data_IF_732651474289
#
_entry.id   IF_732651474289
#
_cell.length_a   1.000
_cell.length_b   1.000
_cell.length_c   1.000
_cell.angle_alpha   90.00
_cell.angle_beta   90.00
_cell.angle_gamma   90.00
#
_symmetry.space_group_name_H-M   'P 1'
#
loop_
_entity.id
_entity.type
_entity.pdbx_description
1 polymer ?
#
# COMPACT_ATOMS: atom_id res chain seq x y z
N UNK A 1 -0.32 5.72 -21.01
CA UNK A 1 -1.21 4.12 -21.59
C UNK A 1 -1.62 4.16 -20.06
N UNK A 2 -2.83 3.34 -19.90
CA UNK A 2 -3.03 3.73 -18.13
C UNK A 2 -3.08 2.20 -17.48
N UNK A 3 -2.73 2.15 -16.81
CA UNK A 3 -2.18 0.68 -16.11
C UNK A 3 -3.52 0.41 -14.75
N UNK A 4 -3.77 -0.21 -14.35
CA UNK A 4 -4.71 -1.38 -13.34
C UNK A 4 -4.23 -1.43 -12.09
N UNK A 5 -4.33 -0.82 -11.19
CA UNK A 5 -3.59 -0.97 -9.50
C UNK A 5 -4.81 -1.15 -8.53
N UNK A 6 -4.29 -2.27 -7.96
CA UNK A 6 -5.55 -2.57 -6.34
C UNK A 6 -4.10 -2.34 -5.23
N UNK A 7 -4.81 -1.61 -4.28
CA UNK A 7 -3.79 -1.77 -3.25
C UNK A 7 -4.40 -2.44 -1.67
N UNK A 8 -3.91 -3.41 -1.27
CA UNK A 8 -4.55 -4.47 -0.06
C UNK A 8 -4.06 -3.68 1.30
N UNK A 9 -4.44 -3.73 1.49
CA UNK A 9 -4.38 -3.80 3.36
C UNK A 9 -5.61 -4.11 4.30
N UNK A 10 -5.62 -4.70 5.36
CA UNK A 10 -6.29 -5.44 6.41
C UNK A 10 -7.81 -4.72 6.44
N UNK A 11 -7.40 -2.73 6.58
CA UNK A 11 -8.52 -1.74 7.07
C UNK A 11 -8.63 -0.76 5.89
N UNK A 12 -9.69 -0.22 5.62
CA UNK A 12 -9.94 1.07 4.59
C UNK A 12 -8.87 1.91 4.65
N UNK A 13 -8.04 2.43 3.97
CA UNK A 13 -7.19 3.08 4.01
C UNK A 13 -7.14 4.02 2.30
N UNK A 14 -6.60 5.01 2.28
CA UNK A 14 -6.66 6.19 1.23
C UNK A 14 -5.26 5.71 1.32
N UNK A 15 -4.77 5.36 -0.27
CA UNK A 15 -3.59 5.51 -0.80
C UNK A 15 -3.27 6.49 -1.63
N UNK A 16 -1.94 6.93 -1.06
CA UNK A 16 -0.95 7.76 -1.58
C UNK A 16 -0.10 7.04 -2.97
N UNK A 17 -0.45 7.47 -4.04
CA UNK A 17 0.48 7.29 -5.50
C UNK A 17 1.29 8.34 -5.46
N UNK A 18 2.83 8.79 -5.60
CA UNK A 18 3.76 9.87 -6.09
C UNK A 18 3.18 11.13 -5.41
N UNK A 19 3.12 11.03 -3.92
CA UNK A 19 2.78 12.28 -3.10
C UNK A 19 1.08 12.03 -3.15
N UNK A 20 0.58 12.04 -4.40
CA UNK A 20 -0.79 12.55 -4.33
C UNK A 20 -2.28 11.42 -3.77
N UNK A 21 -2.71 11.74 -2.81
CA UNK A 21 -4.26 10.65 -2.37
C UNK A 21 -4.78 10.59 -3.70
N UNK A 22 -4.95 8.83 -4.00
CA UNK A 22 -5.63 8.53 -5.54
C UNK A 22 -6.25 7.50 -4.89
N UNK A 23 -6.77 6.88 -4.62
CA UNK A 23 -7.89 5.95 -4.17
C UNK A 23 -7.72 5.20 -2.68
N UNK A 24 -8.64 4.35 -2.77
CA UNK A 24 -8.79 3.78 -1.10
C UNK A 24 -8.33 2.28 -1.28
N UNK A 25 -7.68 1.44 -0.37
CA UNK A 25 -7.24 0.44 -0.30
C UNK A 25 -8.48 -0.62 -0.47
N UNK A 26 -8.07 -1.70 -1.69
CA UNK A 26 -9.05 -2.84 -1.93
C UNK A 26 -10.26 -2.23 -2.88
N UNK A 27 -9.92 -0.76 -3.72
CA UNK A 27 -10.74 -0.63 -4.67
C UNK A 27 -9.47 -0.66 -6.39
N UNK A 28 -10.09 -0.81 -7.24
CA UNK A 28 -9.14 -0.88 -8.05
C UNK A 28 -9.34 0.31 -9.00
N UNK A 29 -7.89 1.28 -9.27
CA UNK A 29 -7.94 2.34 -9.89
C UNK A 29 -6.32 2.69 -10.95
N UNK A 30 -6.67 3.97 -11.57
CA UNK A 30 -5.96 3.90 -13.22
C UNK A 30 -4.48 4.70 -12.36
N UNK A 31 -3.51 4.11 -13.04
CA UNK A 31 -2.04 5.05 -12.71
C UNK A 31 -1.47 4.84 -14.27
N UNK A 32 -0.61 5.81 -14.75
CA UNK A 32 0.21 5.80 -15.71
C UNK A 32 1.00 4.81 -16.02
N UNK A 33 1.45 4.26 -16.76
CA UNK A 33 2.70 3.10 -17.13
C UNK A 33 3.90 3.56 -16.59
N UNK A 34 4.63 3.56 -15.32
CA UNK A 34 5.77 3.78 -15.11
C UNK A 34 6.20 3.25 -13.44
N UNK A 35 7.14 4.01 -13.16
CA UNK A 35 7.35 3.77 -11.70
C UNK A 35 6.86 4.60 -10.71
N UNK A 36 6.20 3.86 -10.07
CA UNK A 36 4.82 4.69 -8.41
C UNK A 36 5.32 4.44 -7.65
N UNK A 37 5.54 5.10 -6.53
CA UNK A 37 5.56 5.00 -4.93
C UNK A 37 4.20 4.97 -4.51
N UNK A 38 4.05 3.98 -3.56
CA UNK A 38 2.62 3.81 -2.71
C UNK A 38 3.40 3.82 -1.59
N UNK A 39 2.02 4.46 -0.83
CA UNK A 39 1.98 4.46 0.90
C UNK A 39 0.69 4.68 1.22
N UNK A 40 0.08 4.36 2.11
CA UNK A 40 -1.11 4.88 2.85
C UNK A 40 -1.25 5.89 4.16
N UNK A 41 -2.28 6.51 3.80
CA UNK A 41 -2.18 7.89 4.49
C UNK A 41 -2.74 7.47 6.18
N UNK A 42 -2.66 8.52 6.94
CA UNK A 42 -2.85 8.07 8.20
C UNK A 42 -1.95 7.58 8.89
N UNK A 43 -2.10 7.07 10.36
CA UNK A 43 -0.99 5.88 11.07
C UNK A 43 -0.15 4.95 10.24
N UNK A 44 1.42 5.39 11.39
CA UNK A 44 2.36 4.30 10.32
C UNK A 44 2.20 3.09 11.50
N UNK A 45 1.09 2.48 11.03
CA UNK A 45 1.00 0.64 11.65
C UNK A 45 0.65 0.31 10.67
N UNK A 46 1.21 0.27 9.20
CA UNK A 46 1.51 -1.03 8.24
C UNK A 46 2.95 -1.08 7.81
N UNK A 47 3.03 -1.98 7.35
CA UNK A 47 4.17 -2.78 6.49
C UNK A 47 4.63 -2.80 5.28
N UNK A 48 5.29 -2.19 4.40
CA UNK A 48 6.46 -1.42 4.37
C UNK A 48 6.26 -0.22 4.23
N UNK A 49 6.77 1.08 5.06
CA UNK A 49 5.90 2.29 4.53
C UNK A 49 5.55 2.80 3.85
N UNK A 50 6.34 2.49 2.32
CA UNK A 50 6.35 2.96 0.80
C UNK A 50 7.18 1.75 0.14
N UNK A 51 6.27 1.42 -0.95
CA UNK A 51 6.86 0.76 -1.77
C UNK A 51 6.98 1.03 -3.09
N UNK A 52 8.34 0.98 -3.73
CA UNK A 52 7.85 1.70 -5.34
C UNK A 52 7.93 0.42 -6.21
N UNK A 53 7.03 0.19 -7.25
CA UNK A 53 6.99 -0.50 -8.45
C UNK A 53 6.85 0.14 -9.51
N UNK A 54 7.53 -1.31 -10.89
CA UNK A 54 6.53 -0.55 -12.35
C UNK A 54 5.78 -0.99 -12.34
N UNK A 55 5.03 -0.49 -12.40
CA UNK A 55 3.19 -0.97 -13.37
C UNK A 55 3.45 -0.21 -14.51
N UNK A 56 2.79 -1.87 -14.95
CA UNK A 56 3.20 -2.11 -16.74
C UNK A 56 2.14 -3.36 -16.86
N UNK A 57 1.82 -3.53 -18.29
CA UNK A 57 1.23 -4.87 -18.88
C UNK A 57 0.23 -5.15 -17.60
N UNK A 58 -0.77 -4.22 -17.13
CA UNK A 58 -1.87 -4.42 -16.19
C UNK A 58 -3.50 -4.62 -17.01
N UNK A 59 -4.54 -5.10 -16.31
CA UNK A 59 -5.89 -5.43 -17.72
C UNK A 59 -6.87 -4.89 -16.13
N UNK A 60 -7.85 -4.82 -16.56
CA UNK A 60 -9.04 -4.50 -15.28
C UNK A 60 -9.12 -5.43 -14.74
N UNK A 61 -9.20 -6.56 -15.21
CA UNK A 61 -9.66 -8.31 -14.93
C UNK A 61 -7.86 -9.02 -13.97
N UNK A 62 -7.05 -7.87 -14.54
CA UNK A 62 -5.34 -8.61 -13.72
C UNK A 62 -4.79 -7.55 -13.43
N UNK A 63 -5.04 -6.63 -12.51
CA UNK A 63 -4.72 -5.49 -11.92
C UNK A 63 -2.95 -5.62 -11.20
N UNK A 64 -2.23 -4.72 -11.27
CA UNK A 64 -0.88 -4.92 -10.33
C UNK A 64 -1.39 -4.66 -9.15
N UNK A 65 -1.30 -5.99 -8.18
CA UNK A 65 -1.74 -6.16 -6.53
C UNK A 65 -0.21 -5.35 -5.61
N UNK A 66 -0.28 -4.24 -5.10
CA UNK A 66 0.40 -3.86 -3.86
C UNK A 66 0.25 -3.89 -2.38
N UNK A 67 0.64 -5.11 -1.83
CA UNK A 67 0.44 -5.38 -0.80
C UNK A 67 0.72 -5.19 0.54
N UNK A 68 0.19 -3.97 1.59
CA UNK A 68 0.21 -3.94 2.81
C UNK A 68 0.45 -4.86 3.86
N UNK A 69 0.59 -4.80 5.37
CA UNK A 69 0.60 -5.20 6.07
C UNK A 69 0.63 -4.69 7.46
N UNK A 70 -0.54 -5.09 8.35
CA UNK A 70 -0.66 -4.56 9.95
C UNK A 70 0.69 -4.60 10.56
N UNK A 71 1.35 -3.18 11.14
CA UNK A 71 2.81 -3.72 12.27
C UNK A 71 1.97 -4.13 13.13
N UNK A 72 1.96 -5.49 13.61
CA UNK A 72 1.73 -6.36 14.87
C UNK A 72 2.39 -5.15 15.90
N UNK A 73 1.57 -4.79 16.94
CA UNK A 73 1.97 -3.72 17.98
C UNK A 73 2.44 -4.63 19.44
N UNK A 74 2.62 -6.14 19.37
CA UNK A 74 3.22 -6.86 20.23
C UNK A 74 4.52 -6.78 20.47
N UNK A 75 5.05 -5.87 19.80
CA UNK A 75 6.50 -5.54 20.11
C UNK A 75 6.65 -4.09 21.13
N UNK A 76 5.68 -3.57 21.38
CA UNK A 76 5.80 -2.24 22.20
C UNK A 76 5.03 -3.27 23.51
N UNK A 77 4.29 -4.19 23.44
CA UNK A 77 4.14 -4.45 25.01
C UNK A 77 4.33 -5.96 25.71
N UNK A 78 5.84 -5.89 25.52
CA UNK A 78 6.33 -6.57 26.12
C UNK A 78 7.30 -5.66 26.93
N UNK A 79 7.10 -5.37 28.27
CA UNK A 79 8.23 -4.66 28.94
C UNK A 79 9.31 -5.40 29.21
N UNK A 80 10.40 -5.29 28.84
CA UNK A 80 11.99 -5.86 28.95
C UNK A 80 11.99 -6.40 30.69
N UNK A 81 11.53 -7.67 30.84
CA UNK A 81 11.74 -7.97 32.63
C UNK A 81 13.04 -8.89 31.99
N UNK A 82 13.88 -7.91 32.06
CA UNK A 82 15.65 -8.13 32.41
C UNK A 82 15.77 -9.01 33.66
N UNK A 83 16.17 -10.35 34.24
CA UNK A 83 16.36 -10.39 35.02
C UNK A 83 18.09 -10.84 35.50
#
# INVERSE_FOLDING_TARGET
MDEFVIVIYPRPRDVIVDGRVTARTRETFIVDTGHHKFSLAGPDNYGPSSQTHLVENTTATDPFVVVFTQKSTVARLVPDHQT
#
